data_IF_722513031297
#
_entry.id   IF_722513031297
#
_cell.length_a   1.000
_cell.length_b   1.000
_cell.length_c   1.000
_cell.angle_alpha   90.00
_cell.angle_beta   90.00
_cell.angle_gamma   90.00
#
_symmetry.space_group_name_H-M   'P 1'
#
loop_
_entity.id
_entity.type
_entity.pdbx_description
1 polymer ?
#
# COMPACT_ATOMS: atom_id res chain seq x y z
N UNK A 1 14.66 -8.71 -22.19
CA UNK A 1 14.35 -9.55 -21.07
C UNK A 1 13.56 -9.17 -20.34
N UNK A 2 12.06 -8.86 -20.43
CA UNK A 2 10.79 -8.16 -20.36
C UNK A 2 10.76 -8.78 -18.94
N UNK A 3 10.12 -8.22 -17.73
CA UNK A 3 10.13 -8.78 -16.33
C UNK A 3 8.85 -9.23 -16.62
N UNK A 4 8.44 -10.89 -16.79
CA UNK A 4 7.16 -11.56 -16.36
C UNK A 4 6.63 -10.54 -15.62
N UNK A 5 5.13 -10.05 -15.41
CA UNK A 5 4.28 -9.98 -14.77
C UNK A 5 3.60 -11.09 -14.26
N UNK A 6 3.46 -11.26 -13.26
CA UNK A 6 2.92 -12.28 -12.75
C UNK A 6 1.31 -12.41 -13.14
N UNK A 7 0.72 -13.34 -14.16
CA UNK A 7 -0.24 -12.98 -15.10
C UNK A 7 -1.71 -12.58 -14.53
N UNK A 8 -1.78 -12.19 -12.74
CA UNK A 8 -2.69 -12.56 -12.37
C UNK A 8 -1.92 -11.53 -10.87
N UNK A 9 -2.13 -10.09 -10.77
CA UNK A 9 -2.50 -9.73 -9.03
C UNK A 9 -3.58 -10.17 -8.41
N UNK A 10 -2.29 -10.77 -7.36
CA UNK A 10 -4.20 -11.53 -6.37
C UNK A 10 -4.45 -10.47 -5.41
N UNK A 11 -5.78 -11.47 -5.71
CA UNK A 11 -7.07 -10.19 -5.13
C UNK A 11 -6.55 -9.33 -4.11
N UNK A 12 -6.22 -10.18 -2.97
CA UNK A 12 -5.54 -9.62 -1.60
C UNK A 12 -4.20 -8.33 -1.78
N UNK A 13 -3.71 -8.54 -2.91
CA UNK A 13 -2.74 -7.44 -3.31
C UNK A 13 -3.46 -6.39 -3.87
N UNK A 14 -4.14 -6.24 -4.96
CA UNK A 14 -5.26 -5.64 -5.30
C UNK A 14 -5.95 -4.99 -4.06
N UNK A 15 -6.98 -5.48 -3.32
CA UNK A 15 -7.15 -4.95 -2.08
C UNK A 15 -6.68 -3.98 -1.22
N UNK A 16 -5.69 -4.55 -1.06
CA UNK A 16 -4.53 -3.43 -0.15
C UNK A 16 -4.25 -2.30 -1.15
N UNK A 17 -4.12 -2.84 -1.97
CA UNK A 17 -3.76 -1.19 -3.08
C UNK A 17 -4.54 -0.26 -3.58
N UNK A 18 -5.90 -0.87 -3.43
CA UNK A 18 -7.36 -0.17 -3.63
C UNK A 18 -7.09 0.73 -2.64
N UNK A 19 -7.11 -0.31 -0.99
CA UNK A 19 -7.30 0.95 -0.22
C UNK A 19 -6.45 1.82 0.20
N UNK A 20 -5.46 1.49 -0.33
CA UNK A 20 -4.45 2.48 -0.32
C UNK A 20 -4.44 3.53 -1.17
N UNK A 21 -5.14 3.37 -2.10
CA UNK A 21 -5.51 4.67 -3.37
C UNK A 21 -6.50 5.45 -2.42
N UNK A 22 -7.47 4.58 -1.84
CA UNK A 22 -8.83 5.39 -1.56
C UNK A 22 -8.11 6.14 -0.02
N UNK A 23 -7.63 6.05 0.57
CA UNK A 23 -6.58 7.13 1.80
C UNK A 23 -5.21 7.18 1.11
N UNK A 24 -5.46 7.68 -0.21
CA UNK A 24 -4.36 8.87 -0.49
C UNK A 24 -3.24 8.17 0.43
N UNK A 25 -2.32 7.45 0.93
CA UNK A 25 -1.59 6.30 0.98
C UNK A 25 -1.11 5.74 2.53
N UNK A 26 -0.33 5.58 2.69
CA UNK A 26 -0.16 4.59 4.13
C UNK A 26 1.16 5.06 4.65
N UNK A 27 0.96 5.33 6.03
CA UNK A 27 2.17 5.72 7.01
C UNK A 27 2.97 4.91 7.55
N UNK A 28 4.08 4.69 7.53
CA UNK A 28 4.79 3.55 8.74
C UNK A 28 6.21 4.21 9.34
N UNK A 29 5.97 5.00 10.36
CA UNK A 29 7.29 4.93 11.32
C UNK A 29 7.97 4.31 11.67
N UNK A 30 8.00 2.87 11.54
CA UNK A 30 8.97 2.02 11.99
C UNK A 30 8.92 1.31 12.96
N UNK A 31 7.68 1.47 13.89
CA UNK A 31 7.06 0.80 14.79
C UNK A 31 5.74 1.12 15.45
N UNK A 32 4.95 -0.14 15.37
CA UNK A 32 3.38 0.31 15.65
C UNK A 32 2.84 0.92 16.80
N UNK A 33 3.87 0.72 17.89
CA UNK A 33 3.74 1.46 19.37
C UNK A 33 3.67 3.05 19.07
N UNK A 34 4.27 3.60 18.07
CA UNK A 34 4.53 5.41 17.49
C UNK A 34 3.23 6.19 16.74
N UNK A 35 2.06 5.04 16.75
CA UNK A 35 0.93 5.76 15.97
C UNK A 35 0.59 6.63 16.39
N UNK A 36 0.52 7.92 15.38
CA UNK A 36 -0.14 9.31 16.14
C UNK A 36 -1.96 9.24 15.30
N UNK A 37 -2.99 10.02 16.06
CA UNK A 37 -3.98 10.77 15.41
C UNK A 37 -3.56 10.84 14.15
N UNK A 38 -4.27 10.89 13.07
CA UNK A 38 -4.94 11.60 11.74
C UNK A 38 -3.55 11.03 10.44
N UNK A 39 -2.70 9.87 11.07
CA UNK A 39 -1.92 8.61 10.04
C UNK A 39 -2.27 7.41 9.95
N UNK A 40 -2.64 6.87 8.49
CA UNK A 40 -3.09 6.11 8.34
C UNK A 40 -2.38 5.11 8.09
N UNK A 41 -1.57 3.75 9.23
CA UNK A 41 -1.04 2.26 8.89
C UNK A 41 -1.68 1.22 8.48
N UNK A 42 -0.65 0.13 8.39
CA UNK A 42 -1.00 -1.31 8.14
C UNK A 42 -1.96 -1.83 9.38
N UNK A 43 -2.03 -1.68 10.19
CA UNK A 43 -3.28 -2.00 11.12
C UNK A 43 -4.50 -1.99 10.92
N UNK A 44 -4.58 0.06 10.96
CA UNK A 44 -5.91 0.19 9.77
C UNK A 44 -6.81 -0.88 8.44
N UNK A 45 -5.74 -0.89 7.35
CA UNK A 45 -5.75 -2.26 6.55
C UNK A 45 -6.12 -3.56 7.03
N UNK A 46 -5.34 -3.73 8.06
CA UNK A 46 -5.41 -5.19 8.64
C UNK A 46 -6.84 -4.94 9.11
N UNK A 47 -7.48 -3.96 9.38
CA UNK A 47 -8.79 -4.30 10.02
C UNK A 47 -9.65 -4.05 9.43
N UNK A 48 -9.40 -3.50 8.23
CA UNK A 48 -10.60 -3.54 6.97
C UNK A 48 -10.80 -4.67 6.03
N UNK A 49 -9.49 -5.39 6.29
CA UNK A 49 -9.70 -6.76 5.28
C UNK A 49 -9.19 -8.04 6.49
N UNK A 50 -9.79 -8.16 7.23
CA UNK A 50 -9.50 -9.09 8.72
C UNK A 50 -8.13 -9.75 8.47
N UNK A 51 -6.59 -8.53 8.37
CA UNK A 51 -6.12 -9.88 8.44
C UNK A 51 -4.83 -9.06 9.40
N UNK A 52 -3.65 -9.85 9.72
CA UNK A 52 -2.73 -9.12 10.80
C UNK A 52 -1.76 -7.89 9.77
N UNK A 53 -1.51 -6.64 10.89
CA UNK A 53 -0.74 -5.82 10.22
C UNK A 53 0.44 -6.05 9.85
N UNK A 54 1.60 -7.28 10.46
CA UNK A 54 2.07 -7.93 10.31
C UNK A 54 1.80 -8.31 8.55
N UNK A 55 1.05 -9.07 8.14
CA UNK A 55 0.12 -9.69 6.89
C UNK A 55 0.11 -8.54 5.73
N UNK A 56 -0.68 -7.03 6.19
CA UNK A 56 -0.85 -5.96 5.72
C UNK A 56 1.14 -5.57 5.10
N UNK A 57 1.95 -5.22 6.05
CA UNK A 57 3.16 -5.17 5.73
C UNK A 57 4.03 -5.56 4.91
N UNK A 58 3.79 -7.01 4.94
CA UNK A 58 4.47 -7.80 3.83
C UNK A 58 3.76 -7.90 2.30
N UNK A 59 2.51 -7.62 2.29
CA UNK A 59 1.99 -7.19 1.07
C UNK A 59 2.03 -6.14 0.59
N UNK A 60 2.25 -5.09 1.26
CA UNK A 60 2.97 -3.56 0.78
C UNK A 60 4.03 -3.82 0.54
N UNK A 61 5.19 -4.52 0.89
CA UNK A 61 6.44 -4.29 0.79
C UNK A 61 6.67 -5.39 -0.82
N UNK A 62 5.58 -6.40 -0.87
CA UNK A 62 5.70 -6.84 -2.03
C UNK A 62 5.17 -5.97 -3.21
N UNK A 63 4.34 -5.78 -2.68
CA UNK A 63 3.76 -4.20 -4.01
C UNK A 63 5.22 -3.05 -4.33
N UNK A 64 5.32 -2.68 -3.18
CA UNK A 64 6.84 -1.67 -3.14
C UNK A 64 8.16 -2.33 -4.56
N UNK A 65 8.24 -3.87 -4.19
CA UNK A 65 8.92 -4.97 -4.75
C UNK A 65 8.68 -4.72 -6.30
N UNK A 66 7.13 -4.78 -6.51
CA UNK A 66 6.85 -4.92 -8.03
C UNK A 66 6.97 -3.98 -8.63
N UNK A 67 6.89 -2.58 -7.73
CA UNK A 67 6.82 -1.19 -8.37
C UNK A 67 5.79 -0.47 -8.40
N UNK A 68 4.21 -1.40 -8.17
CA UNK A 68 3.43 -0.20 -7.47
C UNK A 68 2.92 0.37 -6.60
N UNK A 69 3.88 0.06 -5.11
CA UNK A 69 3.71 1.23 -4.76
C UNK A 69 5.26 2.22 -4.51
N UNK A 70 5.14 3.49 -4.78
CA UNK A 70 6.51 4.47 -4.35
C UNK A 70 6.99 4.89 -2.17
N UNK A 71 7.57 4.90 -2.54
CA UNK A 71 8.29 4.92 -0.85
C UNK A 71 8.86 6.05 -0.66
N UNK A 72 8.15 7.62 0.07
CA UNK A 72 8.60 8.58 0.08
C UNK A 72 8.49 8.50 1.79
N UNK A 73 9.69 9.41 2.04
CA UNK A 73 10.32 9.87 3.14
C UNK A 73 9.41 11.01 3.38
N UNK A 74 8.85 11.45 4.74
CA UNK A 74 8.10 12.45 5.15
C UNK A 74 9.06 13.34 6.31
N UNK A 75 9.79 14.25 5.91
CA UNK A 75 10.13 14.84 7.05
C UNK A 75 9.65 15.98 7.67
N UNK A 76 9.46 15.36 9.31
CA UNK A 76 8.64 15.93 10.24
C UNK A 76 9.10 17.12 11.42
N UNK A 77 9.15 18.28 11.51
CA UNK A 77 10.36 19.01 11.90
C UNK A 77 9.93 18.12 13.84
N UNK A 78 10.88 17.82 14.23
CA UNK A 78 10.77 17.46 15.61
C UNK A 78 10.06 16.43 16.15
N UNK A 79 10.45 15.64 15.33
CA UNK A 79 9.91 13.76 15.02
C UNK A 79 10.17 13.07 14.02
N UNK A 80 10.74 11.74 14.39
CA UNK A 80 10.96 11.01 13.40
C UNK A 80 10.78 10.88 12.08
N UNK A 81 11.30 10.83 11.13
CA UNK A 81 11.02 10.76 9.61
C UNK A 81 10.22 9.23 9.16
N UNK A 82 9.15 9.66 8.99
CA UNK A 82 8.00 8.61 8.85
C UNK A 82 8.35 8.35 7.30
N UNK A 83 7.63 6.83 6.68
CA UNK A 83 7.73 6.49 5.23
C UNK A 83 6.63 6.56 4.98
N UNK A 84 5.55 7.62 4.11
CA UNK A 84 4.14 7.69 3.17
C UNK A 84 4.69 6.16 2.01
N UNK A 85 4.11 5.19 1.86
CA UNK A 85 3.59 4.90 0.71
C UNK A 85 2.47 5.11 0.19
N UNK A 86 2.88 5.38 -1.15
CA UNK A 86 1.42 5.77 -1.96
C UNK A 86 1.49 4.66 -3.41
N UNK A 87 0.39 4.68 -4.20
CA UNK A 87 -0.01 4.13 -5.79
C UNK A 87 1.33 4.69 -6.37
N UNK A 88 1.77 3.90 -7.39
CA UNK A 88 2.67 4.52 -8.52
C UNK A 88 1.98 4.71 -9.24
N UNK A 89 2.58 5.31 -10.38
CA UNK A 89 1.76 5.54 -11.69
C UNK A 89 1.44 3.94 -12.40
N UNK A 90 2.45 2.91 -12.23
CA UNK A 90 2.47 1.92 -12.78
C UNK A 90 1.29 1.09 -11.63
N UNK A 91 1.44 0.97 -10.43
CA UNK A 91 0.32 0.81 -9.54
C UNK A 91 -1.49 1.17 -9.68
N UNK A 92 -0.83 2.50 -10.58
CA UNK A 92 -2.97 3.40 -10.96
C UNK A 92 -3.02 2.45 -11.98
N UNK A 93 -2.03 2.21 -13.36
CA UNK A 93 -2.50 1.43 -14.38
C UNK A 93 -2.86 0.18 -14.11
N UNK A 94 -2.80 -0.93 -13.60
CA UNK A 94 -3.26 -1.95 -12.95
C UNK A 94 -4.61 -2.23 -12.25
N UNK A 95 -4.09 -0.98 -11.16
CA UNK A 95 -5.70 -0.77 -10.44
C UNK A 95 -6.73 -0.47 -11.73
N UNK A 96 -6.43 0.24 -13.26
CA UNK A 96 -7.52 0.72 -13.80
C UNK A 96 -7.70 -0.44 -14.24
N UNK A 97 -7.12 -1.32 -15.32
CA UNK A 97 -6.94 -2.46 -15.75
C UNK A 97 -8.06 -3.03 -15.03
N UNK A 98 -7.84 -3.64 -13.77
CA UNK A 98 -8.53 -4.44 -12.69
C UNK A 98 -10.25 -4.02 -12.59
N UNK A 99 -10.09 -2.53 -12.35
CA UNK A 99 -11.47 -1.70 -12.22
C UNK A 99 -12.10 -1.63 -13.38
N UNK A 100 -12.29 -2.45 -14.55
CA UNK A 100 -13.52 -2.28 -15.47
C UNK A 100 -13.66 -3.41 -15.91
N UNK A 101 -13.24 -4.40 -14.80
CA UNK A 101 -14.46 -6.22 -14.90
C UNK A 101 -15.18 -6.14 -13.60
N UNK A 102 -15.30 -4.99 -12.91
CA UNK A 102 -16.62 -4.65 -11.97
C UNK A 102 -17.94 -4.19 -12.35
N UNK A 103 -17.86 -3.83 -13.40
CA UNK A 103 -19.42 -3.39 -14.10
C UNK A 103 -19.94 -3.75 -15.63
N UNK A 104 -20.17 -5.32 -15.25
CA UNK A 104 -21.13 -6.36 -16.16
C UNK A 104 -21.57 -6.93 -15.28
#
# INVERSE_FOLDING_TARGET
>A
MTPNLPETLSDDLLCVMKTIRKKGGTDCSGSCHHRKPGEFHCHTIGQDLGISSSGVKERILTLVRMGLLERNKLERQGTFPITRFIVSVKGQEVLSAHGNRDEE
#
